data_IF_033389900467
#
_entry.id   IF_033389900467
#
_cell.length_a   1.000
_cell.length_b   1.000
_cell.length_c   1.000
_cell.angle_alpha   90.00
_cell.angle_beta   90.00
_cell.angle_gamma   90.00
#
_symmetry.space_group_name_H-M   'P 1'
#
loop_
_entity.id
_entity.type
_entity.pdbx_description
1 polymer ?
#
# COMPACT_ATOMS: atom_id res chain seq x y z
N UNK A 1 0.56 -21.54 -18.36
CA UNK A 1 -0.69 -21.57 -17.81
C UNK A 1 -1.30 -20.96 -18.88
N UNK A 2 -2.83 -21.83 -18.57
CA UNK A 2 -3.85 -21.38 -19.60
C UNK A 2 -4.73 -19.79 -19.33
N UNK A 3 -5.22 -18.95 -19.80
CA UNK A 3 -5.76 -17.99 -20.11
C UNK A 3 -7.15 -17.77 -19.14
N UNK A 4 -7.76 -19.02 -19.07
CA UNK A 4 -8.80 -19.50 -18.12
C UNK A 4 -8.10 -19.45 -16.71
N UNK A 5 -7.33 -20.29 -16.59
CA UNK A 5 -6.97 -20.24 -14.95
C UNK A 5 -6.31 -19.61 -14.66
N UNK A 6 -5.51 -18.64 -15.17
CA UNK A 6 -4.80 -16.91 -15.00
C UNK A 6 -6.14 -15.63 -14.31
N UNK A 7 -7.30 -16.24 -15.20
CA UNK A 7 -8.54 -15.31 -14.92
C UNK A 7 -9.05 -15.77 -13.70
N UNK A 8 -9.16 -17.26 -13.68
CA UNK A 8 -9.46 -17.86 -11.97
C UNK A 8 -8.49 -17.43 -11.43
N UNK A 9 -7.56 -17.27 -11.18
CA UNK A 9 -6.72 -17.41 -10.04
C UNK A 9 -6.70 -15.88 -9.37
N UNK A 10 -6.82 -15.08 -10.35
CA UNK A 10 -6.76 -13.31 -10.19
C UNK A 10 -7.71 -12.54 -9.47
N UNK A 11 -8.99 -13.23 -10.18
CA UNK A 11 -10.23 -13.20 -9.37
C UNK A 11 -10.66 -13.61 -7.79
N UNK A 12 -9.92 -14.37 -7.90
CA UNK A 12 -10.07 -15.32 -6.13
C UNK A 12 -8.78 -15.41 -4.89
N UNK A 13 -7.48 -14.55 -5.80
CA UNK A 13 -6.51 -14.05 -4.54
C UNK A 13 -7.02 -13.23 -3.59
N UNK A 14 -6.63 -13.92 -2.20
CA UNK A 14 -7.31 -12.89 -1.04
C UNK A 14 -5.71 -13.12 -0.10
N UNK A 15 -5.68 -11.85 0.34
CA UNK A 15 -4.33 -11.55 1.14
C UNK A 15 -4.76 -11.15 2.55
N UNK A 16 -5.96 -11.92 2.98
CA UNK A 16 -6.14 -11.20 4.50
C UNK A 16 -7.16 -12.91 4.80
N UNK A 17 -7.28 -13.12 6.44
CA UNK A 17 -8.35 -14.04 6.67
C UNK A 17 -9.66 -13.37 7.35
N UNK A 18 -10.27 -14.02 6.35
CA UNK A 18 -11.85 -13.60 6.73
C UNK A 18 -12.33 -13.71 7.73
N UNK A 19 -11.67 -14.61 9.06
CA UNK A 19 -12.55 -14.74 10.58
C UNK A 19 -12.36 -13.47 10.99
N UNK A 20 -10.57 -12.41 10.74
CA UNK A 20 -9.93 -11.92 11.84
C UNK A 20 -10.73 -10.34 11.10
N UNK A 21 -10.88 -10.49 9.84
CA UNK A 21 -11.28 -9.41 8.91
C UNK A 21 -12.44 -7.83 9.72
N UNK A 22 -13.45 -8.41 10.06
CA UNK A 22 -14.27 -7.47 10.80
C UNK A 22 -13.50 -6.56 11.41
N UNK A 23 -12.93 -7.68 12.59
CA UNK A 23 -12.34 -6.61 14.13
C UNK A 23 -11.81 -5.76 13.59
N UNK A 24 -10.50 -6.23 12.36
CA UNK A 24 -9.75 -5.57 12.10
C UNK A 24 -9.79 -4.46 11.43
N UNK A 25 -10.82 -4.21 10.65
CA UNK A 25 -11.44 -3.13 9.85
C UNK A 25 -11.31 -1.98 10.82
N UNK A 26 -12.16 -2.15 11.90
CA UNK A 26 -12.97 -1.22 13.26
C UNK A 26 -11.25 -0.01 13.69
N UNK A 27 -9.99 -1.08 12.95
CA UNK A 27 -8.87 -0.26 13.47
C UNK A 27 -8.23 0.39 12.56
N UNK A 28 -8.28 -0.48 11.15
CA UNK A 28 -7.58 -0.25 10.33
C UNK A 28 -8.17 -0.48 9.05
N UNK A 29 -8.44 0.83 8.22
CA UNK A 29 -9.52 0.57 6.97
C UNK A 29 -8.68 -0.14 5.91
N UNK A 30 -7.87 -0.16 6.02
CA UNK A 30 -6.86 -1.31 4.61
C UNK A 30 -7.14 -2.45 5.05
N UNK A 31 -6.85 -3.03 6.47
CA UNK A 31 -7.23 -4.51 7.02
C UNK A 31 -6.46 -5.76 6.21
N UNK A 32 -5.03 -5.05 5.82
CA UNK A 32 -4.54 -6.06 4.98
C UNK A 32 -3.11 -6.08 4.94
N UNK A 33 -2.28 -7.03 5.42
CA UNK A 33 -0.94 -7.26 6.18
C UNK A 33 -0.13 -6.85 4.88
N UNK A 34 0.57 -5.83 4.61
CA UNK A 34 0.79 -4.45 3.76
C UNK A 34 2.82 -4.64 5.14
N UNK A 35 2.36 -4.70 6.03
CA UNK A 35 3.69 -4.42 7.54
C UNK A 35 4.73 -5.43 7.33
N UNK A 36 4.03 -6.78 7.14
CA UNK A 36 5.35 -7.87 6.86
C UNK A 36 6.11 -7.79 5.45
N UNK A 37 5.53 -7.20 4.23
CA UNK A 37 6.44 -6.50 3.27
C UNK A 37 7.51 -5.63 3.26
N UNK A 38 6.68 -4.29 3.99
CA UNK A 38 7.96 -3.07 5.05
C UNK A 38 9.11 -3.75 5.23
N UNK A 39 8.87 -4.76 6.82
CA UNK A 39 9.49 -5.17 7.84
C UNK A 39 10.58 -5.55 7.11
N UNK A 40 10.19 -6.74 6.09
CA UNK A 40 11.19 -7.45 5.03
C UNK A 40 12.36 -6.56 4.51
N UNK A 41 11.52 -5.47 3.67
CA UNK A 41 12.57 -4.28 3.32
C UNK A 41 13.15 -3.74 3.91
N UNK A 42 13.06 -3.18 4.91
CA UNK A 42 13.89 -3.11 6.08
C UNK A 42 15.55 -3.76 6.87
N UNK A 43 14.90 -5.17 6.97
CA UNK A 43 15.75 -5.71 7.47
C UNK A 43 16.43 -6.43 6.65
N UNK A 44 16.37 -6.49 4.99
CA UNK A 44 16.81 -6.76 4.38
C UNK A 44 17.90 -6.46 3.60
N UNK A 45 18.73 -5.04 3.95
CA UNK A 45 19.08 -3.91 3.19
C UNK A 45 19.87 -3.07 3.97
N UNK A 46 20.87 -2.77 3.92
CA UNK A 46 21.47 -1.97 4.67
C UNK A 46 21.83 -0.43 4.15
N UNK A 47 20.72 0.41 4.26
CA UNK A 47 20.72 1.66 3.43
C UNK A 47 21.96 3.06 3.55
N UNK A 48 22.33 3.97 2.46
CA UNK A 48 23.37 4.51 2.90
C UNK A 48 22.67 5.81 3.96
N UNK A 49 23.55 6.57 4.45
CA UNK A 49 23.79 7.85 5.26
C UNK A 49 22.11 8.74 4.90
N UNK A 50 22.01 8.83 3.46
CA UNK A 50 20.93 9.37 3.67
C UNK A 50 19.47 9.15 3.03
N UNK A 51 18.46 9.21 3.33
CA UNK A 51 17.16 9.00 3.06
C UNK A 51 15.86 10.04 2.08
N UNK A 52 15.68 9.93 0.94
CA UNK A 52 14.20 10.42 0.65
C UNK A 52 13.19 9.63 0.95
N UNK A 53 12.44 11.09 1.47
CA UNK A 53 10.73 10.09 1.78
C UNK A 53 9.40 11.39 1.17
N UNK A 54 8.69 10.60 0.56
CA UNK A 54 8.01 11.30 -0.36
C UNK A 54 6.83 10.32 -0.57
N UNK A 55 5.70 11.14 -1.34
CA UNK A 55 4.43 10.57 -1.73
C UNK A 55 4.31 9.96 -3.34
N UNK A 56 3.96 8.39 -3.23
CA UNK A 56 3.98 7.33 -4.34
C UNK A 56 2.37 7.37 -4.21
N UNK A 57 1.72 7.90 -5.33
CA UNK A 57 0.09 7.84 -5.88
C UNK A 57 0.03 6.41 -6.81
N UNK A 58 -0.87 5.34 -5.75
CA UNK A 58 -0.81 3.74 -6.85
C UNK A 58 -1.86 4.10 -8.04
N UNK A 59 -2.45 4.44 -8.86
CA UNK A 59 -3.70 5.02 -9.98
C UNK A 59 -4.47 3.71 -9.77
N UNK A 60 -5.47 3.76 -9.11
CA UNK A 60 -6.68 3.41 -9.00
C UNK A 60 -8.16 3.98 -8.74
N UNK A 61 -8.98 3.31 -9.46
CA UNK A 61 -10.26 3.76 -9.63
C UNK A 61 -11.34 3.26 -9.13
N UNK A 62 -11.30 1.98 -8.34
CA UNK A 62 -12.22 1.32 -7.99
C UNK A 62 -12.77 1.78 -6.31
N UNK A 63 -14.15 1.32 -5.80
CA UNK A 63 -14.30 1.63 -4.52
C UNK A 63 -13.57 1.12 -3.26
N UNK A 64 -12.96 2.18 -2.90
CA UNK A 64 -12.03 1.90 -1.45
C UNK A 64 -11.96 3.54 -0.84
N UNK A 65 -12.13 3.03 0.72
CA UNK A 65 -12.78 4.33 1.23
C UNK A 65 -11.51 4.82 1.42
N UNK A 66 -10.30 5.00 1.15
CA UNK A 66 -9.20 5.95 1.59
C UNK A 66 -8.60 5.97 0.25
N UNK A 67 -9.10 6.28 -0.83
CA UNK A 67 -8.98 6.94 -1.93
C UNK A 67 -8.54 8.21 -2.36
N UNK A 68 -7.51 8.75 -2.50
CA UNK A 68 -7.14 9.94 -2.71
C UNK A 68 -7.80 10.67 -4.34
N UNK A 69 -7.95 12.00 -4.51
CA UNK A 69 -7.56 12.52 -5.60
C UNK A 69 -6.58 13.49 -4.94
N UNK A 70 -5.30 13.58 -6.37
CA UNK A 70 -4.52 14.53 -6.72
C UNK A 70 -4.36 14.71 -7.89
N UNK A 71 -4.76 16.80 -8.13
CA UNK A 71 -5.19 16.67 -9.22
C UNK A 71 -3.57 16.82 -10.30
N UNK A 72 -2.35 17.08 -9.37
CA UNK A 72 -0.87 17.14 -10.20
C UNK A 72 -0.31 15.92 -10.05
N UNK A 73 -0.94 15.03 -10.14
CA UNK A 73 -0.38 13.46 -10.55
C UNK A 73 -0.54 12.84 -11.42
N UNK A 74 -0.17 12.14 -12.31
CA UNK A 74 -0.20 11.60 -13.75
C UNK A 74 -1.70 10.92 -13.46
N UNK A 75 -2.01 10.09 -12.40
CA UNK A 75 -2.78 9.28 -12.10
C UNK A 75 -3.84 10.59 -11.24
N UNK A 76 -5.05 10.89 -11.52
CA UNK A 76 -5.75 12.01 -10.42
C UNK A 76 -6.51 11.53 -9.44
N UNK A 77 -6.51 10.00 -9.54
CA UNK A 77 -7.15 9.02 -8.19
C UNK A 77 -6.16 7.74 -8.07
N UNK A 78 -5.99 7.41 -6.53
CA UNK A 78 -5.36 6.50 -6.40
C UNK A 78 -5.43 6.34 -4.55
N UNK A 79 -4.12 5.11 -4.27
CA UNK A 79 -4.40 4.92 -3.27
C UNK A 79 -2.80 5.99 -2.80
N UNK A 80 -2.53 6.73 -2.05
CA UNK A 80 -1.43 7.11 -1.30
C UNK A 80 -0.94 6.14 -0.45
N UNK A 81 0.48 6.17 -1.07
CA UNK A 81 1.75 5.59 0.19
C UNK A 81 2.59 7.11 0.03
N UNK A 82 3.24 6.65 1.45
CA UNK A 82 4.33 7.60 2.05
C UNK A 82 5.06 7.12 2.23
N UNK A 83 6.54 7.09 1.12
CA UNK A 83 7.57 5.85 1.40
C UNK A 83 8.79 6.74 1.80
N UNK A 84 9.57 5.90 2.62
CA UNK A 84 11.18 6.07 2.63
C UNK A 84 12.01 5.26 1.73
N UNK A 85 13.21 5.98 0.80
CA UNK A 85 14.08 5.46 -0.12
C UNK A 85 15.23 5.53 0.82
N UNK A 86 16.27 4.79 0.14
CA UNK A 86 17.70 5.45 0.07
C UNK A 86 17.70 6.33 -0.90
N UNK A 87 18.47 7.39 -0.67
CA UNK A 87 18.36 8.26 -1.54
C UNK A 87 19.41 8.00 -2.69
N UNK A 88 20.37 7.28 -2.47
CA UNK A 88 21.44 6.87 -3.71
C UNK A 88 21.01 5.65 -4.06
N UNK A 89 20.42 4.60 -3.49
CA UNK A 89 20.14 3.31 -5.09
C UNK A 89 18.88 3.27 -4.81
N UNK A 90 17.84 4.23 -4.67
CA UNK A 90 16.31 4.08 -4.85
C UNK A 90 15.79 2.37 -4.02
N UNK A 91 16.73 2.29 -3.08
CA UNK A 91 15.87 1.03 -2.91
C UNK A 91 15.08 1.62 -1.25
N UNK A 92 13.82 0.90 -1.36
CA UNK A 92 12.42 0.91 -0.76
C UNK A 92 12.92 0.37 0.77
N UNK A 93 13.41 1.03 1.50
CA UNK A 93 13.28 0.84 3.14
C UNK A 93 11.86 0.82 3.89
N UNK A 94 11.04 1.20 3.53
CA UNK A 94 9.90 1.15 4.61
C UNK A 94 9.00 1.68 3.40
N UNK A 95 7.23 1.65 4.17
CA UNK A 95 6.57 3.25 4.07
C UNK A 95 4.99 2.48 4.84
N UNK A 96 4.01 3.57 4.46
CA UNK A 96 2.95 3.56 5.14
C UNK A 96 1.52 3.79 4.49
N UNK A 97 0.21 3.27 3.83
CA UNK A 97 -0.56 3.51 3.08
C UNK A 97 -0.96 4.92 3.95
N UNK A 98 -1.61 5.82 2.82
CA UNK A 98 -2.65 6.91 4.13
C UNK A 98 -3.45 6.66 3.92
N UNK A 99 -4.43 6.35 5.19
CA UNK A 99 -5.76 5.91 4.67
C UNK A 99 -7.03 7.35 5.67
N UNK A 100 -7.04 7.88 5.10
CA UNK A 100 -7.54 9.46 5.32
C UNK A 100 -7.19 10.13 6.48
N UNK A 101 -7.64 10.73 7.39
CA UNK A 101 -7.92 11.33 8.48
C UNK A 101 -8.49 10.35 8.94
N UNK A 102 -7.87 10.12 10.66
CA UNK A 102 -8.38 9.82 11.84
C UNK A 102 -9.31 11.24 11.85
N UNK A 103 -10.96 10.36 11.69
CA UNK A 103 -12.43 11.84 12.07
C UNK A 103 -12.17 12.08 13.38
N UNK A 104 -10.88 13.47 13.65
CA UNK A 104 -11.87 14.37 14.38
C UNK A 104 -13.25 14.88 14.40
N UNK A 105 -14.13 13.89 15.16
CA UNK A 105 -15.32 13.96 15.28
C UNK A 105 -15.58 15.26 16.86
#
# INVERSE_FOLDING_TARGET
MSEARFRFLIRCLRYDDPETRQARREVDKFAGDMGHFFEKCGKLYVPHENFTVDEQLLGFRGRCPFRMYIPNKPATYGLKLVLINDSKSKYLVGGIPYLGKAGDY
#
